data_IF_906164707758
#
_entry.id   IF_906164707758
#
_cell.length_a   1.000
_cell.length_b   1.000
_cell.length_c   1.000
_cell.angle_alpha   90.00
_cell.angle_beta   90.00
_cell.angle_gamma   90.00
#
_symmetry.space_group_name_H-M   'P 1'
#
loop_
_entity.id
_entity.type
_entity.pdbx_description
1 polymer ?
#
# COMPACT_ATOMS: atom_id res chain seq x y z
N UNK A 1 -17.10 24.12 -5.93
CA UNK A 1 -17.29 23.65 -7.45
C UNK A 1 -15.57 22.95 -7.69
N UNK A 2 -15.95 21.25 -7.93
CA UNK A 2 -15.04 21.17 -9.03
C UNK A 2 -14.85 21.04 -10.05
N UNK A 3 -13.70 22.06 -10.81
CA UNK A 3 -13.76 22.30 -12.12
C UNK A 3 -13.24 21.09 -12.98
N UNK A 4 -14.13 20.20 -14.10
CA UNK A 4 -13.64 19.04 -14.73
C UNK A 4 -12.75 19.69 -15.74
N UNK A 5 -11.64 19.57 -16.30
CA UNK A 5 -10.43 19.88 -17.39
C UNK A 5 -10.22 18.54 -18.04
N UNK A 6 -10.43 19.04 -19.56
CA UNK A 6 -10.39 18.16 -20.45
C UNK A 6 -8.70 17.90 -20.47
N UNK A 7 -8.63 16.65 -20.48
CA UNK A 7 -7.13 15.84 -20.92
C UNK A 7 -6.85 16.41 -21.64
N UNK A 8 -5.41 16.25 -22.05
CA UNK A 8 -4.82 16.83 -23.29
C UNK A 8 -4.69 14.93 -23.70
N UNK A 9 -5.21 14.56 -23.92
CA UNK A 9 -4.96 13.08 -25.13
C UNK A 9 -4.06 12.27 -24.11
N UNK A 10 -4.07 12.32 -22.62
CA UNK A 10 -3.38 11.80 -21.97
C UNK A 10 -1.91 12.15 -21.93
N UNK A 11 -1.34 13.16 -21.87
CA UNK A 11 -0.17 13.71 -21.53
C UNK A 11 -0.19 14.59 -20.62
N UNK A 12 -1.44 15.08 -19.88
CA UNK A 12 -1.53 15.24 -19.15
C UNK A 12 -1.32 14.95 -17.26
N UNK A 13 -1.39 13.91 -17.16
CA UNK A 13 -0.93 12.87 -16.54
C UNK A 13 -0.08 11.74 -16.48
N UNK A 14 1.13 12.31 -16.97
CA UNK A 14 2.14 11.27 -17.29
C UNK A 14 2.71 9.90 -15.52
N UNK A 15 2.73 11.04 -14.61
CA UNK A 15 3.19 10.28 -13.98
C UNK A 15 2.32 9.42 -13.08
N UNK A 16 0.66 9.98 -13.27
CA UNK A 16 -0.19 9.12 -12.63
C UNK A 16 -0.40 7.50 -13.49
N UNK A 17 0.03 7.73 -14.99
CA UNK A 17 0.18 6.60 -16.03
C UNK A 17 1.50 5.53 -15.28
N UNK A 18 2.65 6.19 -14.97
CA UNK A 18 3.60 5.96 -14.57
C UNK A 18 3.20 4.27 -13.20
N UNK A 19 2.65 5.57 -12.03
CA UNK A 19 1.84 4.25 -11.25
C UNK A 19 1.01 3.47 -11.60
N UNK A 20 0.03 3.63 -12.50
CA UNK A 20 -0.71 2.42 -12.93
C UNK A 20 -0.13 1.40 -13.38
N UNK A 21 1.29 1.78 -14.61
CA UNK A 21 1.91 0.72 -14.70
C UNK A 21 2.74 0.06 -13.94
N UNK A 22 3.20 0.56 -12.83
CA UNK A 22 3.75 0.40 -11.92
C UNK A 22 3.13 -1.09 -10.93
N UNK A 23 1.82 -0.47 -10.44
CA UNK A 23 0.87 -0.99 -9.72
C UNK A 23 0.15 -2.55 -10.78
N UNK A 24 0.04 -2.43 -11.94
CA UNK A 24 0.10 -3.53 -12.78
C UNK A 24 0.60 -4.77 -12.86
N UNK A 25 2.21 -3.94 -13.30
CA UNK A 25 3.19 -4.68 -12.86
C UNK A 25 3.78 -5.88 -11.61
N UNK A 26 3.42 -5.09 -10.59
CA UNK A 26 3.60 -5.37 -9.28
C UNK A 26 2.33 -6.66 -9.01
N UNK A 27 1.22 -6.18 -9.25
CA UNK A 27 -0.09 -7.54 -8.99
C UNK A 27 0.53 -8.74 -10.10
N UNK A 28 1.08 -8.39 -11.29
CA UNK A 28 1.10 -9.36 -12.03
C UNK A 28 2.32 -10.72 -11.61
N UNK A 29 3.49 -10.14 -11.07
CA UNK A 29 4.46 -10.60 -10.44
C UNK A 29 4.59 -11.18 -9.11
N UNK A 30 3.72 -10.41 -8.32
CA UNK A 30 3.49 -11.01 -6.77
C UNK A 30 2.51 -12.10 -6.46
N UNK A 31 1.29 -11.72 -6.93
CA UNK A 31 0.36 -12.58 -7.27
C UNK A 31 -0.03 -13.67 -7.94
N UNK A 32 -0.50 -15.25 -8.07
CA UNK A 32 -1.07 -16.01 -9.18
C UNK A 32 -2.42 -15.21 -9.07
N UNK A 33 -2.90 -15.17 -8.39
CA UNK A 33 -4.31 -14.65 -8.48
C UNK A 33 -4.95 -13.60 -7.75
N UNK A 34 -5.86 -12.56 -7.81
CA UNK A 34 -6.03 -11.39 -7.51
C UNK A 34 -7.63 -11.46 -7.30
N UNK A 35 -8.34 -11.72 -6.22
CA UNK A 35 -9.64 -11.74 -5.38
C UNK A 35 -9.78 -9.97 -6.03
N UNK A 36 -11.38 -9.64 -6.49
CA UNK A 36 -11.90 -8.55 -6.67
C UNK A 36 -12.62 -7.94 -5.66
N UNK A 37 -12.74 -8.55 -4.52
CA UNK A 37 -13.31 -8.01 -3.05
C UNK A 37 -12.00 -7.20 -2.05
N UNK A 38 -10.81 -7.86 -2.99
CA UNK A 38 -9.36 -7.47 -1.99
C UNK A 38 -8.67 -6.45 -2.72
N UNK A 39 -9.41 -5.37 -3.49
CA UNK A 39 -8.45 -4.95 -4.55
C UNK A 39 -7.96 -3.43 -3.74
N UNK A 40 -8.86 -2.79 -2.57
CA UNK A 40 -8.26 -2.36 -1.74
C UNK A 40 -6.95 -2.77 -0.60
N UNK A 41 -7.12 -3.72 -0.31
CA UNK A 41 -6.06 -4.22 0.90
C UNK A 41 -5.03 -4.41 -0.33
N UNK A 42 -4.76 -4.53 -1.72
CA UNK A 42 -3.64 -4.49 -2.76
C UNK A 42 -3.20 -3.42 -2.61
N UNK A 43 -4.16 -2.90 -3.09
CA UNK A 43 -3.63 -0.84 -3.22
C UNK A 43 -2.96 -0.40 -1.85
N UNK A 44 -3.37 -1.04 -0.56
CA UNK A 44 -2.92 -0.79 0.51
C UNK A 44 -1.72 -0.70 0.85
N UNK A 45 -1.56 -2.35 0.47
CA UNK A 45 -0.08 -3.21 0.28
C UNK A 45 1.01 -2.18 -0.67
N UNK A 46 0.87 -1.92 -1.79
CA UNK A 46 1.46 -1.26 -2.76
C UNK A 46 1.82 -0.09 -2.19
N UNK A 47 0.64 0.72 -1.86
CA UNK A 47 1.64 1.89 -1.12
C UNK A 47 2.17 1.50 0.20
N UNK A 48 2.20 0.77 1.36
CA UNK A 48 2.84 0.63 2.20
C UNK A 48 4.09 -0.21 1.67
N UNK A 49 4.03 -0.49 0.40
CA UNK A 49 5.62 -0.83 -0.22
C UNK A 49 6.54 0.61 -0.71
N UNK A 50 5.96 1.23 -1.64
CA UNK A 50 6.09 2.47 -2.30
C UNK A 50 6.77 3.16 -0.55
N UNK A 51 6.07 3.41 0.37
CA UNK A 51 6.44 4.33 1.28
C UNK A 51 7.17 3.56 2.15
N UNK A 52 7.98 2.50 2.39
CA UNK A 52 8.43 1.77 2.89
C UNK A 52 10.33 1.86 1.90
N UNK A 53 10.17 1.47 0.74
CA UNK A 53 11.15 1.95 -0.43
C UNK A 53 11.36 3.40 -0.42
N UNK A 54 10.82 4.38 0.11
CA UNK A 54 11.25 6.10 -0.19
C UNK A 54 11.68 6.44 1.45
N UNK A 55 10.90 5.56 2.49
CA UNK A 55 11.84 6.17 3.37
C UNK A 55 12.49 5.17 4.61
N UNK A 56 13.60 4.40 3.95
CA UNK A 56 13.94 3.19 4.25
C UNK A 56 14.57 3.52 5.87
N UNK A 57 14.96 4.49 5.78
CA UNK A 57 16.01 5.16 7.04
C UNK A 57 14.94 5.07 7.99
N UNK A 58 13.87 5.78 8.39
CA UNK A 58 12.91 5.71 9.25
C UNK A 58 12.21 4.50 9.70
N UNK A 59 12.69 3.78 9.04
CA UNK A 59 11.62 1.66 10.00
C UNK A 59 12.06 1.72 10.80
N UNK A 60 13.67 1.71 11.45
CA UNK A 60 13.73 1.19 12.69
C UNK A 60 12.60 2.38 13.68
N UNK A 61 13.17 3.46 13.74
CA UNK A 61 12.41 4.55 14.97
C UNK A 61 10.72 4.50 14.33
N UNK A 62 10.40 4.37 13.51
CA UNK A 62 8.27 3.93 13.22
C UNK A 62 8.45 2.44 13.61
N UNK A 63 9.07 1.63 13.69
CA UNK A 63 8.76 0.13 14.38
C UNK A 63 8.56 0.16 16.29
N UNK A 64 10.13 1.08 16.70
CA UNK A 64 9.94 1.11 17.96
C UNK A 64 8.78 2.08 18.52
N UNK A 65 8.52 3.16 17.78
CA UNK A 65 7.04 4.00 18.28
C UNK A 65 5.89 3.08 18.23
N UNK A 66 6.04 2.29 17.26
CA UNK A 66 4.68 1.86 17.08
C UNK A 66 4.60 0.81 17.98
N UNK A 67 5.36 -0.22 18.10
CA UNK A 67 5.84 -0.99 19.40
C UNK A 67 5.50 -0.39 20.43
N UNK A 68 5.97 1.04 21.25
CA UNK A 68 5.50 1.37 22.49
C UNK A 68 4.28 1.99 22.33
N UNK A 69 3.51 2.77 21.00
CA UNK A 69 2.39 2.69 21.40
C UNK A 69 0.96 1.62 21.08
N UNK A 70 1.28 0.40 20.65
CA UNK A 70 0.50 -0.78 20.58
C UNK A 70 0.52 -1.14 21.87
N UNK A 71 -0.86 -1.44 22.00
CA UNK A 71 -0.94 -1.61 23.89
C UNK A 71 -0.67 -3.43 23.95
N UNK A 72 0.30 -3.83 24.98
CA UNK A 72 0.24 -5.18 25.33
C UNK A 72 -0.33 -6.15 24.66
N UNK A 73 -0.52 -6.97 23.80
CA UNK A 73 -1.19 -8.36 23.96
C UNK A 73 -0.22 -9.41 24.00
N UNK A 74 -0.79 -10.31 25.31
CA UNK A 74 -0.61 -10.94 25.63
C UNK A 74 -0.48 -12.66 24.52
N UNK A 75 0.60 -12.96 24.80
CA UNK A 75 0.44 -14.72 23.91
C UNK A 75 -1.14 -15.04 23.57
N UNK A 76 -1.82 -15.37 24.97
CA UNK A 76 -3.54 -15.73 25.19
C UNK A 76 -4.15 -15.33 24.11
N UNK A 77 -4.14 -14.33 23.76
CA UNK A 77 -4.83 -13.39 23.36
C UNK A 77 -4.65 -13.77 21.64
N UNK A 78 -3.55 -13.80 21.39
CA UNK A 78 -3.46 -14.16 19.83
C UNK A 78 -3.65 -15.67 19.35
N UNK A 79 -3.56 -17.04 20.24
CA UNK A 79 -4.30 -18.10 20.49
C UNK A 79 -5.68 -17.60 19.83
N UNK A 80 -6.09 -18.42 18.44
CA UNK A 80 -7.67 -18.42 17.89
C UNK A 80 -7.97 -19.68 18.03
N UNK A 81 -7.44 -20.97 18.33
CA UNK A 81 -8.01 -22.00 18.57
C UNK A 81 -7.75 -22.86 19.56
N UNK A 82 -8.33 -23.03 20.92
CA UNK A 82 -8.72 -23.74 21.84
C UNK A 82 -8.65 -24.79 21.21
#
# INVERSE_FOLDING_TARGET
DLKQIKSDKGKSSKELHTIIHQVKSWLRSTFSWVHKEHIQKYLDEFSYRINRSIYKENIFDLLINRMMKTQKVLYQDIIISK
#
